data_IF_187425453672
#
_entry.id   IF_187425453672
#
_cell.length_a   1.000
_cell.length_b   1.000
_cell.length_c   1.000
_cell.angle_alpha   90.00
_cell.angle_beta   90.00
_cell.angle_gamma   90.00
#
_symmetry.space_group_name_H-M   'P 1'
#
loop_
_entity.id
_entity.type
_entity.pdbx_description
1 polymer ?
#
# COMPACT_ATOMS: atom_id res chain seq x y z
N UNK A 1 24.00 -17.23 16.17
CA UNK A 1 23.45 -16.04 16.39
C UNK A 1 23.39 -14.40 16.16
N UNK A 2 24.95 -13.81 16.11
CA UNK A 2 24.95 -12.92 15.18
C UNK A 2 24.46 -12.46 13.92
N UNK A 3 25.14 -13.11 12.85
CA UNK A 3 24.40 -12.94 11.42
C UNK A 3 23.09 -13.04 11.26
N UNK A 4 21.63 -13.28 12.02
CA UNK A 4 20.87 -13.74 11.64
C UNK A 4 20.03 -12.02 12.45
N UNK A 5 20.80 -11.31 13.68
CA UNK A 5 20.10 -10.42 13.58
C UNK A 5 21.00 -9.08 12.98
N UNK A 6 21.84 -9.09 12.30
CA UNK A 6 22.42 -8.45 11.85
C UNK A 6 21.65 -7.92 10.30
N UNK A 7 21.15 -9.56 9.52
CA UNK A 7 19.96 -9.14 8.29
C UNK A 7 19.00 -8.27 9.16
N UNK A 8 18.15 -9.06 9.85
CA UNK A 8 17.10 -8.36 10.40
C UNK A 8 16.90 -7.04 10.66
N UNK A 9 17.86 -6.50 11.11
CA UNK A 9 18.46 -4.89 11.01
C UNK A 9 18.47 -4.49 9.89
N UNK A 10 19.22 -4.96 8.74
CA UNK A 10 19.32 -4.45 7.50
C UNK A 10 18.35 -4.21 6.65
N UNK A 11 17.07 -5.55 6.99
CA UNK A 11 16.16 -5.14 6.32
C UNK A 11 15.24 -4.13 6.62
N UNK A 12 14.97 -4.14 8.08
CA UNK A 12 14.47 -2.92 8.77
C UNK A 12 14.67 -1.69 8.29
N UNK A 13 15.95 -1.64 8.37
CA UNK A 13 16.78 -0.09 7.65
C UNK A 13 16.39 0.44 6.30
N UNK A 14 15.84 -0.81 5.43
CA UNK A 14 15.75 -0.33 3.68
C UNK A 14 14.30 -0.52 4.00
N UNK A 15 13.33 -0.78 4.73
CA UNK A 15 11.84 -0.71 4.81
C UNK A 15 11.80 0.75 5.16
N UNK A 16 12.08 1.32 6.05
CA UNK A 16 12.02 2.69 6.90
C UNK A 16 12.40 4.02 5.45
N UNK A 17 13.65 3.38 4.91
CA UNK A 17 14.10 4.59 4.00
C UNK A 17 13.12 4.46 2.57
N UNK A 18 12.16 3.64 2.68
CA UNK A 18 11.29 3.90 1.40
C UNK A 18 10.18 4.98 1.91
N UNK A 19 10.43 6.13 2.11
CA UNK A 19 9.12 7.37 2.42
C UNK A 19 9.03 7.67 0.72
N UNK A 20 7.82 8.10 0.02
CA UNK A 20 7.58 8.53 -1.03
C UNK A 20 7.35 10.01 -0.38
N UNK A 21 8.45 10.84 -1.51
CA UNK A 21 8.55 12.05 -1.73
C UNK A 21 7.51 13.21 -1.38
N UNK A 22 7.16 14.36 -0.52
CA UNK A 22 6.09 15.22 -0.71
C UNK A 22 6.03 15.95 -2.18
N UNK A 23 4.52 15.55 -2.60
CA UNK A 23 4.30 16.49 -4.31
C UNK A 23 4.07 17.84 -3.33
N UNK A 24 5.02 18.92 -4.60
CA UNK A 24 4.81 20.39 -4.47
C UNK A 24 3.70 20.73 -5.39
N UNK A 25 3.09 21.76 -4.53
CA UNK A 25 1.82 22.46 -5.62
C UNK A 25 2.27 24.06 -5.43
N UNK A 26 2.76 23.56 -7.17
CA UNK A 26 3.20 24.56 -7.96
C UNK A 26 2.03 25.22 -8.51
N UNK A 27 0.79 26.43 -7.61
CA UNK A 27 -0.19 27.13 -7.86
C UNK A 27 0.10 28.16 -9.40
N UNK A 28 -0.41 28.27 -10.01
CA UNK A 28 -0.19 28.99 -11.19
C UNK A 28 -1.97 30.10 -10.99
N UNK A 29 -1.36 30.94 -10.77
CA UNK A 29 -2.48 32.12 -11.06
C UNK A 29 -3.08 32.12 -12.16
N UNK A 30 -4.57 32.38 -12.29
CA UNK A 30 -4.76 32.51 -14.24
C UNK A 30 -5.71 33.76 -13.85
N UNK A 31 -5.17 35.01 -14.78
CA UNK A 31 -6.06 36.32 -14.98
C UNK A 31 -6.97 35.60 -16.26
N UNK A 32 -8.07 36.22 -15.95
CA UNK A 32 -9.35 36.02 -16.85
C UNK A 32 -9.48 37.36 -17.40
N UNK A 33 -8.99 38.33 -18.61
CA UNK A 33 -9.26 39.11 -19.00
C UNK A 33 -10.75 38.85 -19.93
N UNK A 34 -11.90 39.95 -19.43
CA UNK A 34 -13.07 39.75 -19.70
C UNK A 34 -13.15 40.53 -21.32
N UNK A 35 -14.16 40.54 -22.43
CA UNK A 35 -14.53 41.04 -23.44
C UNK A 35 -14.13 42.54 -23.61
N UNK A 36 -13.54 42.99 -24.74
CA UNK A 36 -14.14 44.33 -24.87
C UNK A 36 -15.20 44.28 -25.85
N UNK A 37 -16.00 45.58 -25.58
CA UNK A 37 -17.05 45.83 -27.00
C UNK A 37 -16.61 46.50 -27.66
N UNK A 38 -17.60 46.74 -28.93
CA UNK A 38 -17.35 46.92 -30.17
C UNK A 38 -16.74 48.33 -30.69
N UNK A 39 -15.67 47.91 -31.35
CA UNK A 39 -15.26 49.12 -32.49
C UNK A 39 -14.93 48.63 -33.93
N UNK A 40 -15.58 49.40 -35.24
CA UNK A 40 -14.77 48.85 -36.12
C UNK A 40 -14.10 50.06 -36.61
N UNK A 41 -12.80 49.83 -37.08
CA UNK A 41 -12.51 50.87 -38.31
C UNK A 41 -11.98 49.85 -39.31
N UNK A 42 -12.71 50.48 -41.07
CA UNK A 42 -11.63 49.82 -41.78
C UNK A 42 -10.20 49.55 -42.12
N UNK A 43 -9.54 48.30 -42.87
CA UNK A 43 -8.20 48.49 -42.82
C UNK A 43 -7.93 47.67 -43.97
N UNK A 44 -7.45 48.71 -45.35
CA UNK A 44 -7.06 48.11 -46.06
C UNK A 44 -6.11 46.62 -45.73
N UNK A 45 -6.45 46.00 -46.22
CA UNK A 45 -5.63 43.94 -46.24
C UNK A 45 -4.67 43.94 -47.53
N UNK A 46 -3.28 44.58 -47.00
CA UNK A 46 -1.91 44.13 -47.33
C UNK A 46 -1.96 42.55 -47.01
N UNK A 47 -1.78 41.95 -47.79
CA UNK A 47 -1.30 40.09 -47.22
C UNK A 47 0.09 40.07 -47.17
N UNK A 48 0.37 40.81 -45.47
CA UNK A 48 1.04 40.01 -44.96
C UNK A 48 1.62 38.58 -44.88
N UNK A 49 2.60 37.64 -44.72
CA UNK A 49 2.62 36.53 -45.14
C UNK A 49 2.13 36.44 -43.76
N UNK A 50 1.27 35.25 -43.17
CA UNK A 50 0.57 34.96 -41.89
C UNK A 50 2.05 34.12 -40.70
N UNK A 51 2.55 34.79 -40.29
CA UNK A 51 3.14 34.07 -39.35
C UNK A 51 2.31 33.06 -38.33
N UNK A 52 2.63 31.89 -38.86
CA UNK A 52 1.52 30.52 -37.94
C UNK A 52 2.31 30.65 -36.90
N UNK A 53 2.08 30.80 -35.65
CA UNK A 53 2.17 30.57 -34.03
C UNK A 53 1.39 29.26 -33.77
N UNK A 54 1.85 27.98 -33.82
CA UNK A 54 1.54 26.91 -33.24
C UNK A 54 2.19 26.69 -31.49
N UNK A 55 1.10 26.97 -31.23
CA UNK A 55 0.68 26.86 -29.83
C UNK A 55 0.18 25.62 -29.28
N UNK A 56 0.86 24.66 -28.82
CA UNK A 56 1.04 23.51 -28.09
C UNK A 56 -0.38 23.43 -26.79
N UNK A 57 -0.98 22.77 -26.79
CA UNK A 57 -2.11 22.90 -25.99
C UNK A 57 -2.18 21.28 -25.21
N UNK A 58 -1.71 21.33 -24.10
CA UNK A 58 -1.79 20.20 -23.28
C UNK A 58 -2.75 19.55 -23.59
N UNK A 59 -3.06 18.19 -23.35
CA UNK A 59 -4.06 17.00 -23.84
C UNK A 59 -3.98 16.28 -22.16
N UNK A 60 -4.97 16.48 -21.08
CA UNK A 60 -5.28 15.75 -20.06
C UNK A 60 -5.56 14.62 -19.84
N UNK A 61 -5.25 13.31 -19.97
CA UNK A 61 -5.58 11.85 -19.64
C UNK A 61 -6.53 11.93 -18.59
N UNK A 62 -7.60 11.65 -18.53
CA UNK A 62 -8.08 10.72 -17.12
C UNK A 62 -7.24 9.61 -16.67
N UNK A 63 -7.01 9.35 -15.17
CA UNK A 63 -6.11 8.42 -15.01
C UNK A 63 -7.31 7.21 -15.43
N UNK A 64 -6.78 5.79 -15.96
CA UNK A 64 -7.51 4.71 -16.51
C UNK A 64 -7.87 3.80 -15.12
N UNK A 65 -8.83 3.27 -14.95
CA UNK A 65 -8.83 2.22 -13.90
C UNK A 65 -9.42 0.80 -14.65
N UNK A 66 -8.69 -0.20 -14.15
CA UNK A 66 -9.29 -1.21 -14.81
C UNK A 66 -9.94 -2.32 -13.32
N UNK A 67 -10.55 -3.17 -13.98
CA UNK A 67 -11.02 -4.15 -13.00
C UNK A 67 -9.98 -5.60 -12.58
N UNK A 68 -9.24 -5.32 -11.45
CA UNK A 68 -8.73 -6.38 -11.51
C UNK A 68 -9.58 -7.72 -10.85
N UNK A 69 -9.64 -8.84 -11.66
CA UNK A 69 -10.30 -10.14 -10.89
C UNK A 69 -10.08 -10.41 -9.78
N UNK A 70 -10.78 -10.89 -8.87
CA UNK A 70 -10.95 -11.69 -7.50
C UNK A 70 -10.29 -12.75 -7.78
N UNK A 71 -9.42 -13.72 -6.91
CA UNK A 71 -8.91 -14.88 -6.84
C UNK A 71 -8.72 -15.10 -5.48
N UNK A 72 -8.78 -16.87 -5.66
CA UNK A 72 -8.67 -17.42 -4.29
C UNK A 72 -7.14 -17.42 -3.47
N UNK A 73 -7.08 -17.17 -1.96
CA UNK A 73 -6.12 -17.13 -1.24
C UNK A 73 -6.28 -18.24 -0.48
N UNK A 74 -5.01 -18.49 0.65
CA UNK A 74 -5.33 -18.88 1.70
C UNK A 74 -5.05 -18.12 3.03
N UNK A 75 -6.05 -18.29 3.97
CA UNK A 75 -5.55 -17.50 5.58
C UNK A 75 -5.31 -18.52 6.82
N UNK A 76 -4.46 -18.07 7.05
CA UNK A 76 -4.11 -18.91 8.34
C UNK A 76 -5.26 -18.96 9.73
N UNK A 77 -6.21 -20.02 10.24
CA UNK A 77 -7.02 -19.48 11.13
C UNK A 77 -6.43 -20.20 12.52
N UNK A 78 -5.93 -19.73 13.41
CA UNK A 78 -5.37 -20.16 14.68
C UNK A 78 -6.22 -20.95 15.30
N UNK A 79 -6.08 -21.90 15.89
CA UNK A 79 -6.82 -22.56 16.83
C UNK A 79 -5.63 -22.80 18.37
N UNK A 80 -6.51 -23.17 19.31
CA UNK A 80 -5.99 -23.43 20.14
C UNK A 80 -6.77 -24.65 21.08
N UNK A 81 -5.78 -25.39 21.43
CA UNK A 81 -6.77 -26.70 22.43
C UNK A 81 -6.41 -26.90 23.61
N UNK A 82 -7.09 -27.27 24.23
CA UNK A 82 -6.53 -27.50 25.95
C UNK A 82 -6.50 -29.40 25.77
N UNK A 83 -5.15 -29.56 26.27
CA UNK A 83 -4.64 -31.06 26.20
C UNK A 83 -4.13 -31.36 27.53
N UNK A 84 -4.09 -32.71 28.32
CA UNK A 84 -3.32 -33.33 29.22
C UNK A 84 -2.11 -33.60 28.88
N UNK A 85 -1.00 -32.96 29.43
CA UNK A 85 0.47 -33.48 29.27
C UNK A 85 1.12 -34.36 30.17
N UNK A 86 1.87 -35.48 29.79
CA UNK A 86 2.49 -36.13 30.81
C UNK A 86 3.57 -35.15 31.39
N UNK A 87 3.69 -34.78 32.74
CA UNK A 87 4.78 -33.89 32.96
C UNK A 87 5.72 -34.93 34.17
N UNK A 88 7.00 -35.33 33.66
CA UNK A 88 7.68 -36.11 34.76
C UNK A 88 7.98 -35.62 36.23
N UNK A 89 7.91 -36.21 36.99
CA UNK A 89 8.55 -35.62 38.38
C UNK A 89 9.54 -35.12 38.27
N UNK A 90 9.80 -33.79 39.05
CA UNK A 90 10.94 -33.02 39.09
C UNK A 90 10.99 -32.40 40.47
N UNK A 91 11.99 -31.53 41.14
CA UNK A 91 12.26 -30.96 41.99
C UNK A 91 11.72 -29.89 41.48
N UNK A 92 10.79 -29.14 42.51
CA UNK A 92 10.37 -27.86 42.45
C UNK A 92 11.49 -26.32 42.77
N UNK A 93 11.21 -25.30 42.50
CA UNK A 93 12.17 -24.34 42.82
C UNK A 93 12.42 -24.25 44.39
N UNK A 94 11.05 -24.63 45.06
CA UNK A 94 11.50 -24.82 46.50
C UNK A 94 12.32 -26.18 46.96
N UNK A 95 12.70 -26.93 45.90
CA UNK A 95 13.49 -28.12 46.44
C UNK A 95 12.40 -29.24 47.13
N UNK A 96 11.07 -29.46 46.72
CA UNK A 96 10.48 -29.88 47.05
C UNK A 96 10.27 -31.23 46.08
N UNK A 97 9.77 -32.66 46.60
CA UNK A 97 9.79 -33.56 45.75
C UNK A 97 8.34 -33.26 44.56
N UNK A 98 7.78 -32.95 43.16
CA UNK A 98 7.05 -33.18 42.67
C UNK A 98 6.49 -34.60 41.92
N UNK A 99 5.81 -35.39 42.32
CA UNK A 99 5.69 -36.35 41.54
C UNK A 99 5.01 -36.12 40.15
N UNK A 100 5.01 -36.68 38.95
CA UNK A 100 5.13 -37.41 37.79
C UNK A 100 3.09 -36.75 37.78
N UNK A 101 2.70 -36.15 36.79
CA UNK A 101 1.17 -36.15 36.76
C UNK A 101 0.75 -35.57 35.36
N UNK A 102 -0.16 -35.82 35.04
CA UNK A 102 -0.91 -35.46 33.97
C UNK A 102 -1.51 -33.64 34.60
N UNK A 103 -0.95 -32.82 33.40
CA UNK A 103 -1.13 -31.12 33.57
C UNK A 103 -2.25 -30.89 32.72
N UNK A 104 -2.76 -29.82 32.48
CA UNK A 104 -3.99 -29.57 31.39
C UNK A 104 -2.35 -28.48 30.62
N UNK A 105 -2.19 -28.52 29.46
CA UNK A 105 -1.77 -27.75 28.77
C UNK A 105 -2.05 -27.54 26.83
N UNK A 106 -1.85 -26.03 27.26
CA UNK A 106 -2.25 -25.41 26.03
C UNK A 106 -1.63 -25.26 24.69
N UNK A 107 -2.34 -25.95 23.74
CA UNK A 107 -1.54 -26.50 22.70
C UNK A 107 -2.26 -24.84 21.28
N UNK A 108 -1.33 -24.52 20.88
CA UNK A 108 -1.66 -23.31 19.89
C UNK A 108 -1.72 -24.50 18.31
N UNK A 109 -2.20 -24.30 17.84
CA UNK A 109 -2.19 -24.97 16.11
C UNK A 109 -3.38 -24.15 15.42
N UNK A 110 -3.55 -24.67 13.86
CA UNK A 110 -4.41 -24.15 13.34
C UNK A 110 -4.33 -24.90 11.88
N UNK A 111 -5.11 -24.09 10.85
CA UNK A 111 -5.37 -24.80 9.26
C UNK A 111 -4.93 -23.57 8.65
N UNK A 112 -4.91 -24.12 7.32
CA UNK A 112 -4.94 -23.23 6.02
C UNK A 112 -6.70 -22.91 5.59
N UNK A 113 -7.15 -21.79 5.51
CA UNK A 113 -8.51 -22.00 5.13
C UNK A 113 -8.58 -21.14 3.74
N UNK A 114 -9.16 -21.97 2.50
CA UNK A 114 -9.33 -20.83 1.57
C UNK A 114 -10.76 -19.48 1.52
N UNK A 115 -10.17 -19.07 0.99
CA UNK A 115 -10.58 -17.41 1.38
C UNK A 115 -10.76 -16.29 -0.21
N UNK A 116 -11.84 -16.77 -0.51
CA UNK A 116 -12.33 -15.60 -1.94
C UNK A 116 -11.85 -14.50 -1.48
N UNK A 117 -11.17 -13.42 -2.39
CA UNK A 117 -10.75 -11.96 -2.29
C UNK A 117 -11.54 -11.42 -3.45
N UNK A 118 -12.34 -10.73 -3.21
CA UNK A 118 -12.85 -9.60 -4.70
C UNK A 118 -11.81 -8.78 -5.19
N UNK A 119 -12.72 -9.07 -6.81
CA UNK A 119 -11.66 -8.06 -7.58
C UNK A 119 -12.10 -6.59 -6.91
N UNK A 120 -11.06 -5.53 -7.10
CA UNK A 120 -11.16 -3.88 -6.97
C UNK A 120 -10.77 -3.20 -8.36
N UNK A 121 -10.88 -2.08 -8.18
CA UNK A 121 -10.57 -1.50 -9.35
C UNK A 121 -8.81 -0.95 -8.49
N UNK A 122 -8.28 -1.11 -9.99
CA UNK A 122 -6.78 -0.82 -9.98
C UNK A 122 -6.57 0.47 -11.24
N UNK A 123 -5.46 1.06 -10.80
CA UNK A 123 -4.84 2.27 -11.64
C UNK A 123 -4.42 1.24 -13.05
N UNK A 124 -4.40 2.06 -14.08
CA UNK A 124 -3.95 1.00 -15.68
C UNK A 124 -4.35 2.39 -16.36
#
# INVERSE_FOLDING_TARGET
MTTTVVLALALLAAVLAGRPGAAEAGGVRIVIGGPPFAGRPHHVVRPHPGRVIVVPRPVYLAPRRCLAPGAWTYQWVPQSQVAYAWVPAHYNTDALWVEGQYVPQVFQSGYWQPIWIEGRWVDC
#
